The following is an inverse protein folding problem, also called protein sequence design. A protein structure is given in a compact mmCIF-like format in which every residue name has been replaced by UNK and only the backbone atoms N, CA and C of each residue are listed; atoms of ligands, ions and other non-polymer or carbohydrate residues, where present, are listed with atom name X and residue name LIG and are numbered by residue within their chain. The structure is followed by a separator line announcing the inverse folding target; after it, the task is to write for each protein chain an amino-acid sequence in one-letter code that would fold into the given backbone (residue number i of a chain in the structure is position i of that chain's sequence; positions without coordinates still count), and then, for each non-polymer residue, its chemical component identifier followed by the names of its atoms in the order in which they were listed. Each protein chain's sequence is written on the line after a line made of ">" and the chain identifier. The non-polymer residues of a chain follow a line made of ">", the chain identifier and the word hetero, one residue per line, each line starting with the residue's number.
data_IF_418064464926
#
_entry.id   IF_418064464926
#
_cell.length_a   1.000
_cell.length_b   1.000
_cell.length_c   1.000
_cell.angle_alpha   90.00
_cell.angle_beta   90.00
_cell.angle_gamma   90.00
#
_symmetry.space_group_name_H-M   'P 1'
#
loop_
_entity.id
_entity.type
_entity.pdbx_description
1 polymer ?
#
# COMPACT_ATOMS: atom_id res chain seq x y z
N UNK A 1 -2.17 4.60 5.63
CA UNK A 1 -1.75 6.15 5.85
C UNK A 1 -1.85 7.12 4.27
N UNK A 2 -2.10 8.51 4.95
CA UNK A 2 -2.13 9.33 3.35
C UNK A 2 -2.64 10.45 3.71
N UNK A 3 -1.94 11.41 3.49
CA UNK A 3 -2.34 13.16 3.71
C UNK A 3 -2.91 13.58 1.55
N UNK A 4 -4.26 13.92 2.00
CA UNK A 4 -4.76 14.56 0.42
C UNK A 4 -5.52 15.51 1.17
N UNK A 5 -4.79 16.54 -0.40
CA UNK A 5 -4.94 17.85 -0.52
C UNK A 5 -5.81 18.32 -0.92
N UNK A 6 -6.32 19.72 -0.99
CA UNK A 6 -7.70 20.22 -1.74
C UNK A 6 -8.61 19.85 -1.41
N UNK A 7 -9.36 19.47 0.04
CA UNK A 7 -10.32 18.55 0.36
C UNK A 7 -11.29 19.59 1.20
N UNK A 8 -10.81 20.89 1.46
CA UNK A 8 -11.71 21.93 1.71
C UNK A 8 -11.69 22.94 1.70
N UNK A 9 -12.08 24.29 1.76
CA UNK A 9 -12.20 25.47 1.81
C UNK A 9 -11.04 26.55 2.20
N UNK A 10 -10.86 26.06 3.33
CA UNK A 10 -9.48 26.44 3.59
C UNK A 10 -7.84 26.22 3.25
N UNK A 11 -8.30 24.85 2.85
CA UNK A 11 -6.89 23.79 2.36
C UNK A 11 -5.53 23.39 2.97
N UNK A 12 -6.11 23.18 4.37
CA UNK A 12 -5.67 22.35 4.89
C UNK A 12 -5.45 21.07 4.50
N UNK A 13 -4.32 20.17 4.68
CA UNK A 13 -4.23 18.41 4.34
C UNK A 13 -5.07 17.78 5.42
N UNK A 14 -5.93 16.61 4.67
CA UNK A 14 -6.37 15.85 5.62
C UNK A 14 -5.67 14.23 5.89
N UNK A 15 -5.22 14.22 6.91
CA UNK A 15 -4.51 13.48 7.13
C UNK A 15 -5.11 11.89 7.32
N UNK A 16 -5.21 10.60 6.82
CA UNK A 16 -6.33 9.84 6.90
C UNK A 16 -5.48 8.54 7.51
N UNK A 17 -6.07 7.71 8.70
CA UNK A 17 -5.91 6.57 8.75
C UNK A 17 -6.39 5.34 8.84
N UNK A 18 -6.52 4.59 8.12
CA UNK A 18 -7.16 3.44 7.62
C UNK A 18 -6.74 1.91 8.11
N UNK A 19 -7.34 1.14 8.59
CA UNK A 19 -7.15 -0.08 8.80
C UNK A 19 -7.87 -0.79 7.93
N UNK A 20 -7.38 -2.38 8.04
CA UNK A 20 -7.16 -3.46 6.70
C UNK A 20 -7.78 -4.41 7.63
N UNK A 21 -9.24 -5.10 7.60
CA UNK A 21 -9.99 -5.87 8.16
C UNK A 21 -9.65 -7.23 7.36
N UNK A 22 -10.03 -8.70 8.18
CA UNK A 22 -9.59 -9.53 8.32
C UNK A 22 -9.96 -10.32 7.24
N UNK A 23 -11.13 -10.07 6.53
CA UNK A 23 -11.71 -10.06 4.87
C UNK A 23 -11.32 -9.19 3.52
N UNK A 24 -9.89 -8.42 4.07
CA UNK A 24 -9.36 -7.94 2.85
C UNK A 24 -10.42 -6.32 2.53
N UNK A 25 -11.37 -5.74 3.58
CA UNK A 25 -11.72 -4.55 3.57
C UNK A 25 -11.16 -3.41 4.44
N UNK A 26 -11.19 -2.22 3.37
CA UNK A 26 -10.47 -1.13 3.83
C UNK A 26 -11.38 -0.35 4.87
N UNK A 27 -11.28 0.20 6.12
CA UNK A 27 -12.25 0.53 6.96
C UNK A 27 -11.62 1.80 7.33
N UNK A 28 -12.15 3.10 8.17
CA UNK A 28 -11.21 4.39 8.27
C UNK A 28 -11.24 4.30 9.90
N UNK A 29 -9.81 4.68 10.53
CA UNK A 29 -9.88 4.33 12.38
C UNK A 29 -9.95 5.74 12.64
N UNK A 30 -8.95 6.59 11.50
CA UNK A 30 -9.00 7.97 12.99
C UNK A 30 -8.35 9.08 11.16
N UNK A 31 -9.14 10.33 11.34
CA UNK A 31 -8.97 11.56 10.67
C UNK A 31 -7.72 12.89 11.32
N UNK A 32 -6.95 13.10 11.05
CA UNK A 32 -6.31 14.35 11.44
C UNK A 32 -6.40 15.48 10.52
N UNK A 33 -6.84 16.68 10.93
CA UNK A 33 -6.62 17.96 10.15
C UNK A 33 -5.90 19.00 10.45
N UNK A 34 -4.86 18.91 10.05
CA UNK A 34 -3.60 19.95 10.82
C UNK A 34 -3.33 20.95 8.99
N UNK A 35 -2.74 21.86 9.52
CA UNK A 35 -2.35 23.69 8.78
C UNK A 35 -1.37 23.03 7.87
N UNK A 36 -0.02 22.17 8.31
CA UNK A 36 0.96 21.53 7.50
C UNK A 36 1.30 19.96 7.52
N UNK A 37 1.64 19.50 6.74
CA UNK A 37 2.35 18.44 6.77
C UNK A 37 4.05 18.16 7.68
N UNK A 38 3.75 18.42 8.70
CA UNK A 38 5.72 18.44 9.12
C UNK A 38 4.92 17.12 10.35
N UNK A 39 6.42 16.63 10.89
CA UNK A 39 7.15 15.88 12.00
C UNK A 39 6.34 15.96 13.00
N UNK A 40 6.00 17.16 13.39
CA UNK A 40 5.28 17.45 14.98
C UNK A 40 4.16 17.37 14.59
N UNK A 41 3.46 17.70 13.65
CA UNK A 41 2.03 17.50 13.13
C UNK A 41 1.64 15.79 13.30
N UNK A 42 2.50 15.28 12.94
CA UNK A 42 1.70 13.71 12.27
C UNK A 42 2.92 13.23 13.85
N UNK A 43 3.33 13.28 14.58
CA UNK A 43 3.91 13.35 15.82
C UNK A 43 2.47 12.82 16.42
N UNK A 44 1.84 14.33 16.59
CA UNK A 44 0.93 14.70 17.30
C UNK A 44 -0.31 13.52 16.82
N UNK A 45 -0.60 13.63 15.47
CA UNK A 45 -1.36 12.57 15.35
C UNK A 45 -1.34 11.20 15.86
N UNK A 46 -0.06 10.87 15.66
CA UNK A 46 0.04 9.14 16.19
C UNK A 46 0.07 8.98 17.63
N UNK A 47 0.50 10.08 18.15
CA UNK A 47 0.46 10.01 20.43
C UNK A 47 -0.81 10.03 20.31
N UNK A 48 -2.08 10.74 19.74
CA UNK A 48 -3.41 10.77 19.68
C UNK A 48 -4.31 9.27 19.41
N UNK A 49 -3.57 8.64 18.31
CA UNK A 49 -3.84 7.28 18.03
C UNK A 49 -3.41 6.66 19.21
N UNK A 50 -2.50 6.52 19.62
CA UNK A 50 -1.39 5.44 20.55
C UNK A 50 -2.57 5.90 21.60
N UNK A 51 -2.81 6.72 22.09
CA UNK A 51 -3.74 7.20 23.41
C UNK A 51 -5.04 6.26 23.16
N UNK A 52 -5.87 6.40 22.15
CA UNK A 52 -6.68 5.66 21.45
C UNK A 52 -6.93 4.05 21.58
N UNK A 53 -5.97 4.06 21.13
CA UNK A 53 -5.51 2.34 20.91
C UNK A 53 -5.24 1.61 22.35
N UNK A 54 -4.59 2.25 23.38
CA UNK A 54 -4.69 2.17 24.67
C UNK A 54 -5.69 1.86 25.26
N UNK A 55 -6.80 3.00 25.51
CA UNK A 55 -8.56 2.80 25.79
C UNK A 55 -8.90 1.74 25.39
N UNK A 56 -8.88 1.69 24.33
CA UNK A 56 -9.79 0.38 24.02
C UNK A 56 -8.86 -0.78 23.80
N UNK A 57 -7.89 -0.98 24.22
CA UNK A 57 -7.21 -2.46 24.61
C UNK A 57 -6.66 -2.99 22.85
N UNK A 58 -7.00 -2.48 21.80
CA UNK A 58 -6.37 -3.20 21.29
C UNK A 58 -4.98 -2.92 20.62
N UNK A 59 -4.30 -4.44 20.03
CA UNK A 59 -2.97 -4.56 19.89
C UNK A 59 -2.22 -3.57 18.78
N UNK A 60 -1.03 -3.33 19.28
CA UNK A 60 0.15 -2.94 18.22
C UNK A 60 -0.15 -3.35 16.57
N UNK A 61 -0.13 -2.29 15.84
CA UNK A 61 -0.20 -3.22 14.29
C UNK A 61 0.76 -3.33 13.98
N UNK A 62 1.21 -4.65 13.08
CA UNK A 62 2.10 -4.97 12.77
C UNK A 62 2.81 -4.36 11.95
N UNK A 63 2.02 -3.68 10.95
CA UNK A 63 3.02 -2.96 9.73
C UNK A 63 1.94 -1.76 9.52
N UNK A 64 2.28 -0.46 8.94
CA UNK A 64 2.41 0.88 8.58
C UNK A 64 2.90 0.96 7.42
N UNK A 65 1.60 1.24 6.69
CA UNK A 65 2.18 1.60 4.89
C UNK A 65 1.88 2.84 4.65
N UNK A 66 2.90 3.77 4.33
CA UNK A 66 2.18 4.98 4.14
C UNK A 66 3.06 5.39 2.58
N UNK A 67 3.11 6.66 2.08
CA UNK A 67 3.20 7.16 1.11
C UNK A 67 5.04 7.85 0.78
N UNK A 68 5.60 7.13 1.88
CA UNK A 68 7.22 7.40 1.35
C UNK A 68 7.36 9.30 2.29
N UNK A 69 6.13 9.85 2.55
CA UNK A 69 7.30 11.10 3.50
C UNK A 69 7.58 10.68 4.57
N UNK A 70 8.74 11.90 4.52
CA UNK A 70 9.72 11.60 5.72
C UNK A 70 9.18 12.36 6.66
N UNK A 71 8.54 12.87 7.17
CA UNK A 71 8.27 13.50 8.16
C UNK A 71 7.18 12.59 9.06
N UNK A 72 6.33 11.90 8.28
CA UNK A 72 5.33 11.11 8.54
C UNK A 72 6.07 9.82 8.91
N UNK A 73 7.09 9.16 8.14
CA UNK A 73 8.05 8.36 8.68
C UNK A 73 9.02 8.09 10.13
N UNK A 74 9.32 9.28 9.90
CA UNK A 74 9.99 10.18 11.60
C UNK A 74 8.83 9.32 12.82
N UNK A 75 7.65 10.52 12.33
CA UNK A 75 6.88 10.77 13.47
C UNK A 75 6.30 9.16 13.86
N UNK A 76 6.50 8.52 12.99
CA UNK A 76 5.82 6.84 13.58
C UNK A 76 7.23 5.93 13.90
N UNK A 77 8.43 6.29 13.05
CA UNK A 77 9.39 5.76 14.41
C UNK A 77 9.25 6.04 15.66
N UNK A 78 9.31 7.37 15.83
CA UNK A 78 9.23 8.33 17.23
C UNK A 78 8.42 7.76 18.21
N UNK A 79 6.76 7.17 17.44
CA UNK A 79 5.52 6.50 18.52
C UNK A 79 5.59 4.91 18.54
N UNK A 80 6.20 4.50 17.43
CA UNK A 80 5.83 3.24 16.88
C UNK A 80 7.04 2.21 16.73
N UNK A 81 8.34 2.60 17.53
CA UNK A 81 9.92 1.88 17.01
C UNK A 81 10.09 0.87 16.47
N UNK A 82 9.00 0.02 17.09
CA UNK A 82 9.07 -1.64 16.77
C UNK A 82 7.93 -1.77 15.54
N UNK A 83 7.55 -0.83 15.47
CA UNK A 83 6.18 -1.21 14.03
C UNK A 83 7.04 -1.11 12.73
N UNK A 84 6.48 -2.40 11.98
CA UNK A 84 7.64 -2.36 10.71
C UNK A 84 6.98 -1.37 9.53
N UNK A 85 7.43 -0.31 9.20
CA UNK A 85 6.80 0.76 7.96
C UNK A 85 7.14 -0.03 6.32
N UNK A 86 6.51 -0.02 5.61
CA UNK A 86 6.40 -0.27 4.29
C UNK A 86 5.87 1.39 3.39
N UNK A 87 6.37 1.04 2.59
CA UNK A 87 5.67 2.33 1.33
C UNK A 87 4.81 1.53 0.54
N UNK A 88 3.09 2.11 0.04
CA UNK A 88 2.53 1.71 -0.45
C UNK A 88 2.75 1.39 -1.98
N UNK A 89 2.30 0.65 -2.24
CA UNK A 89 2.73 0.34 -3.69
C UNK A 89 2.02 1.03 -4.46
N UNK A 90 0.95 1.80 -4.28
CA UNK A 90 0.21 2.69 -5.28
C UNK A 90 0.93 3.97 -5.38
N UNK A 91 1.73 4.11 -4.36
CA UNK A 91 2.76 5.44 -4.27
C UNK A 91 3.54 5.14 -5.55
N UNK A 92 4.04 4.02 -5.18
CA UNK A 92 5.36 2.80 -5.67
C UNK A 92 5.13 3.51 -7.78
N UNK A 93 3.85 2.62 -7.76
CA UNK A 93 3.35 2.23 -9.26
C UNK A 93 3.21 3.96 -9.56
N UNK A 94 2.56 4.69 -8.92
CA UNK A 94 2.28 6.01 -10.16
C UNK A 94 3.52 6.90 -9.66
N UNK A 95 4.55 6.91 -8.93
CA UNK A 95 5.92 7.35 -8.90
C UNK A 95 6.27 6.81 -10.66
N UNK A 96 6.77 5.60 -10.67
CA UNK A 96 7.35 5.28 -11.33
C UNK A 96 7.23 5.46 -12.91
N UNK A 97 5.34 5.61 -13.18
CA UNK A 97 5.01 6.07 -14.31
C UNK A 97 5.09 7.63 -14.86
N UNK A 98 4.81 8.11 -13.55
CA UNK A 98 5.18 9.97 -13.63
C UNK A 98 6.92 10.18 -13.89
N UNK A 99 7.56 9.09 -13.36
CA UNK A 99 8.74 9.48 -14.02
C UNK A 99 9.26 9.20 -15.40
N UNK A 100 8.78 7.75 -15.62
CA UNK A 100 9.01 6.70 -17.12
C UNK A 100 8.46 7.87 -18.10
N UNK A 101 7.20 8.17 -17.95
CA UNK A 101 6.51 9.43 -18.84
C UNK A 101 7.35 10.26 -18.92
N UNK A 102 7.59 11.14 -18.44
CA UNK A 102 8.37 12.46 -18.58
C UNK A 102 10.20 12.00 -19.04
N UNK A 103 10.81 10.60 -18.71
CA UNK A 103 11.51 10.62 -19.54
C UNK A 103 11.69 9.75 -20.72
N UNK A 104 10.31 9.15 -21.16
CA UNK A 104 9.97 8.46 -22.75
C UNK A 104 10.47 9.34 -23.60
N UNK A 105 11.06 9.22 -24.92
CA UNK A 105 10.87 10.09 -26.09
C UNK A 105 10.64 9.18 -27.15
N UNK A 106 10.11 7.95 -27.15
CA UNK A 106 9.69 6.93 -28.11
C UNK A 106 7.91 7.22 -28.22
N UNK A 107 7.46 6.32 -29.08
CA UNK A 107 6.29 6.28 -29.73
C UNK A 107 5.65 5.91 -28.46
N UNK A 108 4.92 6.24 -27.83
CA UNK A 108 3.74 5.20 -27.00
C UNK A 108 3.01 5.04 -28.13
N UNK A 109 3.70 3.33 -28.18
CA UNK A 109 2.73 2.19 -29.40
C UNK A 109 1.38 2.64 -28.19
N UNK A 110 0.80 3.13 -29.26
CA UNK A 110 -1.03 2.99 -28.55
C UNK A 110 -1.39 1.89 -27.64
N UNK A 111 -1.24 1.70 -26.31
CA UNK A 111 -1.35 0.42 -25.25
C UNK A 111 -3.01 0.44 -25.92
N UNK A 112 -3.23 -0.56 -26.71
CA UNK A 112 -4.79 -0.33 -26.87
C UNK A 112 -5.38 -1.42 -25.54
N UNK A 113 -6.94 -0.83 -25.30
CA UNK A 113 -7.52 -0.94 -24.14
C UNK A 113 -7.00 -1.75 -23.36
N UNK A 114 -7.07 -1.70 -22.05
CA UNK A 114 -7.05 -2.73 -20.76
C UNK A 114 -7.38 -4.29 -21.44
N UNK A 115 -8.77 -4.24 -21.80
CA UNK A 115 -9.27 -5.41 -22.59
C UNK A 115 -8.55 -6.26 -24.13
N UNK A 116 -7.53 -5.24 -24.41
CA UNK A 116 -6.56 -5.81 -25.92
C UNK A 116 -5.79 -6.46 -24.88
N UNK A 117 -4.89 -5.38 -23.98
CA UNK A 117 -3.74 -5.91 -23.45
C UNK A 117 -4.29 -7.60 -22.39
N UNK A 118 -5.31 -7.70 -21.89
CA UNK A 118 -5.57 -8.80 -21.21
C UNK A 118 -5.94 -10.13 -21.92
N UNK A 119 -6.21 -9.53 -23.43
CA UNK A 119 -6.52 -10.38 -24.60
C UNK A 119 -5.15 -11.13 -24.86
N UNK A 120 -4.45 -10.08 -24.54
CA UNK A 120 -3.07 -10.71 -25.25
C UNK A 120 -1.76 -11.44 -24.38
N UNK A 121 -2.67 -11.37 -23.00
CA UNK A 121 -2.05 -12.09 -21.50
C UNK A 121 -2.77 -13.44 -21.93
N UNK A 122 -4.01 -12.99 -21.97
CA UNK A 122 -4.68 -14.54 -22.15
C UNK A 122 -4.36 -15.34 -23.65
N UNK A 123 -3.93 -14.81 -24.66
CA UNK A 123 -3.08 -15.55 -25.69
C UNK A 123 -2.13 -16.16 -25.62
N UNK A 124 -1.31 -15.06 -24.90
CA UNK A 124 0.38 -15.82 -24.25
C UNK A 124 0.13 -17.23 -23.46
N UNK A 125 -0.90 -17.22 -22.64
CA UNK A 125 -1.23 -17.90 -21.68
C UNK A 125 -1.26 -19.20 -22.37
N UNK A 126 -2.69 -19.09 -23.46
CA UNK A 126 -3.10 -20.57 -24.34
C UNK A 126 -2.00 -20.55 -24.97
N UNK A 127 -1.35 -19.95 -25.71
CA UNK A 127 0.10 -20.36 -26.36
C UNK A 127 1.59 -21.30 -25.83
N UNK A 128 1.36 -20.85 -24.55
CA UNK A 128 2.31 -21.61 -23.36
C UNK A 128 1.95 -22.41 -22.84
N UNK A 129 0.92 -23.03 -22.67
CA UNK A 129 0.11 -24.25 -22.09
C UNK A 129 0.78 -25.25 -23.42
N UNK A 130 0.84 -24.90 -24.71
CA UNK A 130 1.17 -25.91 -25.99
C UNK A 130 2.57 -26.38 -25.83
N UNK A 131 3.61 -25.81 -24.99
CA UNK A 131 4.81 -26.17 -25.07
C UNK A 131 4.79 -26.66 -23.84
N UNK A 132 4.30 -27.45 -22.62
CA UNK A 132 5.34 -28.42 -21.68
C UNK A 132 5.80 -29.49 -22.11
N UNK A 133 7.06 -29.77 -22.39
CA UNK A 133 8.05 -30.66 -22.16
C UNK A 133 7.42 -32.14 -20.63
N UNK A 134 7.03 -33.32 -20.91
CA UNK A 134 6.78 -34.06 -20.16
C UNK A 134 8.09 -34.34 -19.27
N UNK A 135 7.37 -34.03 -17.79
CA UNK A 135 8.32 -34.37 -16.33
C UNK A 135 9.91 -34.38 -16.34
N UNK A 136 10.09 -33.30 -15.41
CA UNK A 136 11.25 -33.11 -14.66
C UNK A 136 11.15 -32.59 -13.50
N UNK A 137 11.23 -33.44 -11.93
CA UNK A 137 10.77 -32.41 -10.72
C UNK A 137 12.47 -31.26 -10.97
N UNK A 138 12.07 -30.10 -10.41
CA UNK A 138 12.39 -28.86 -10.33
C UNK A 138 11.84 -28.18 -8.77
N UNK A 139 12.79 -27.97 -7.85
CA UNK A 139 11.91 -27.60 -6.28
C UNK A 139 12.35 -26.76 -6.38
N UNK A 140 11.11 -25.74 -6.83
CA UNK A 140 10.35 -24.62 -6.50
C UNK A 140 9.05 -24.34 -5.99
N UNK A 141 8.45 -25.43 -5.09
CA UNK A 141 7.50 -25.56 -4.82
C UNK A 141 6.45 -25.27 -3.05
N UNK A 142 7.39 -24.33 -2.89
CA UNK A 142 7.28 -23.71 -1.22
C UNK A 142 7.70 -22.03 -1.34
N UNK A 143 6.33 -21.81 -0.24
CA UNK A 143 6.12 -20.19 -0.29
C UNK A 143 5.33 -19.74 -1.14
N UNK A 144 3.94 -20.40 -1.61
CA UNK A 144 2.75 -19.98 -1.89
C UNK A 144 1.47 -21.59 -0.94
N UNK A 145 1.80 -21.14 0.03
CA UNK A 145 0.35 -22.03 0.58
C UNK A 145 0.89 -21.39 2.50
N UNK A 146 -0.03 -21.17 3.21
CA UNK A 146 -0.59 -21.11 4.39
C UNK A 146 -0.80 -19.41 5.13
N UNK A 147 -1.84 -19.11 4.61
CA UNK A 147 -2.70 -17.89 5.71
C UNK A 147 -4.11 -18.39 5.65
N UNK A 148 -4.68 -19.69 5.39
CA UNK A 148 -5.89 -20.04 5.47
C UNK A 148 -6.62 -21.54 6.63
N UNK A 149 -5.46 -21.57 7.57
CA UNK A 149 -5.93 -22.16 8.79
C UNK A 149 -5.33 -21.66 9.91
N UNK A 150 -5.75 -20.52 10.76
CA UNK A 150 -5.86 -21.18 12.00
C UNK A 150 -6.79 -20.10 12.73
N UNK A 151 -8.01 -20.63 12.98
CA UNK A 151 -8.93 -21.35 13.81
C UNK A 151 -8.81 -22.35 14.31
N UNK A 152 -8.41 -22.57 15.73
CA UNK A 152 -8.50 -23.39 17.02
C UNK A 152 -7.86 -22.65 17.96
N UNK A 153 -8.17 -22.76 19.44
CA UNK A 153 -7.73 -22.17 20.46
C UNK A 153 -8.28 -20.53 20.40
#
# INVERSE_FOLDING_TARGET
>A
MDATYNVNRFNPPLFEINGISAINSTFPIAYGLGPHEDEEYFTWCFRQLEELRQEVKISLPHVIISDFDKALKNAALAVYPNVQQRICLWHIINNVVKHAKAKWKGPIAAVGDEESLAQQLMDETAQGAAKLPTAGKSNYGHFIHDQTGLLAA
#
